data_IF_621085199467
#
_entry.id   IF_621085199467
#
_cell.length_a   1.000
_cell.length_b   1.000
_cell.length_c   1.000
_cell.angle_alpha   90.00
_cell.angle_beta   90.00
_cell.angle_gamma   90.00
#
_symmetry.space_group_name_H-M   'P 1'
#
loop_
_entity.id
_entity.type
_entity.pdbx_description
1 polymer ?
#
# COMPACT_ATOMS: atom_id res chain seq x y z
N UNK A 1 -34.59 -12.85 -30.86
CA UNK A 1 -32.89 -11.63 -31.54
C UNK A 1 -32.71 -11.03 -30.48
N UNK A 2 -33.61 -10.13 -30.12
CA UNK A 2 -33.53 -8.83 -29.42
C UNK A 2 -33.03 -9.37 -27.96
N UNK A 3 -33.49 -10.75 -27.38
CA UNK A 3 -33.42 -11.07 -25.82
C UNK A 3 -31.46 -11.65 -25.97
N UNK A 4 -31.44 -11.92 -27.67
CA UNK A 4 -29.97 -12.64 -27.56
C UNK A 4 -28.73 -11.61 -27.16
N UNK A 5 -29.30 -10.57 -27.74
CA UNK A 5 -28.78 -9.27 -27.82
C UNK A 5 -28.54 -8.60 -26.65
N UNK A 6 -29.28 -8.88 -25.99
CA UNK A 6 -29.64 -8.37 -24.37
C UNK A 6 -28.32 -9.25 -23.66
N UNK A 7 -28.86 -10.62 -23.72
CA UNK A 7 -27.72 -11.27 -22.69
C UNK A 7 -26.62 -11.34 -22.93
N UNK A 8 -25.87 -10.97 -24.53
CA UNK A 8 -24.50 -10.17 -25.18
C UNK A 8 -24.01 -9.39 -24.08
N UNK A 9 -24.97 -8.58 -24.13
CA UNK A 9 -24.42 -7.05 -23.82
C UNK A 9 -24.77 -6.96 -22.69
N UNK A 10 -25.28 -7.84 -21.91
CA UNK A 10 -25.00 -8.09 -20.08
C UNK A 10 -23.58 -8.84 -19.66
N UNK A 11 -23.40 -9.78 -20.51
CA UNK A 11 -22.13 -10.65 -20.64
C UNK A 11 -20.76 -9.74 -20.76
N UNK A 12 -21.31 -8.94 -21.47
CA UNK A 12 -19.72 -8.08 -22.10
C UNK A 12 -19.56 -7.24 -20.91
N UNK A 13 -20.54 -6.40 -19.99
CA UNK A 13 -20.79 -5.64 -19.27
C UNK A 13 -20.11 -6.34 -17.75
N UNK A 14 -20.61 -7.50 -17.67
CA UNK A 14 -20.16 -8.33 -16.43
C UNK A 14 -18.48 -8.52 -16.53
N UNK A 15 -18.36 -8.96 -17.25
CA UNK A 15 -16.71 -9.09 -17.69
C UNK A 15 -16.04 -7.82 -17.36
N UNK A 16 -16.38 -6.69 -18.13
CA UNK A 16 -15.75 -5.58 -17.73
C UNK A 16 -15.47 -5.08 -16.36
N UNK A 17 -16.91 -5.47 -15.85
CA UNK A 17 -16.72 -5.19 -13.84
C UNK A 17 -15.94 -5.80 -13.35
N UNK A 18 -15.78 -7.31 -13.54
CA UNK A 18 -14.87 -8.16 -13.19
C UNK A 18 -13.63 -7.50 -13.32
N UNK A 19 -13.15 -7.45 -14.93
CA UNK A 19 -11.55 -7.06 -15.00
C UNK A 19 -11.18 -5.80 -13.98
N UNK A 20 -12.14 -4.94 -13.89
CA UNK A 20 -12.20 -3.61 -13.60
C UNK A 20 -12.26 -4.00 -11.41
N UNK A 21 -12.72 -5.10 -10.75
CA UNK A 21 -12.45 -5.34 -9.69
C UNK A 21 -11.04 -6.24 -9.49
N UNK A 22 -10.71 -6.59 -10.44
CA UNK A 22 -9.24 -7.57 -10.12
C UNK A 22 -8.00 -6.53 -10.53
N UNK A 23 -8.33 -5.78 -11.55
CA UNK A 23 -7.40 -4.69 -11.18
C UNK A 23 -7.41 -3.68 -9.86
N UNK A 24 -8.40 -3.21 -9.28
CA UNK A 24 -8.87 -2.86 -7.59
C UNK A 24 -8.30 -3.42 -6.62
N UNK A 25 -8.17 -4.49 -6.68
CA UNK A 25 -7.88 -5.77 -6.02
C UNK A 25 -6.51 -5.84 -6.03
N UNK A 26 -6.06 -5.95 -7.28
CA UNK A 26 -4.49 -5.52 -7.69
C UNK A 26 -3.48 -4.54 -7.25
N UNK A 27 -3.99 -3.80 -7.54
CA UNK A 27 -4.03 -2.53 -6.75
C UNK A 27 -3.99 -2.11 -5.13
N UNK A 28 -5.09 -2.42 -4.79
CA UNK A 28 -5.04 -2.48 -2.98
C UNK A 28 -3.90 -3.74 -2.26
N UNK A 29 -3.47 -4.62 -2.47
CA UNK A 29 -2.65 -5.16 -2.77
C UNK A 29 -1.18 -4.55 -2.80
N UNK A 30 -0.72 -3.76 -3.03
CA UNK A 30 0.35 -3.28 -3.14
C UNK A 30 0.85 -2.57 -1.70
N UNK A 31 2.40 -3.15 -1.46
CA UNK A 31 2.67 -2.63 -0.62
C UNK A 31 3.73 -1.32 -0.50
N UNK A 32 2.93 -0.18 0.32
CA UNK A 32 4.23 0.96 0.78
C UNK A 32 5.01 0.67 1.47
N UNK A 33 6.30 1.31 1.27
CA UNK A 33 7.47 0.57 2.03
C UNK A 33 8.23 2.76 2.53
N UNK A 34 8.72 2.57 3.70
CA UNK A 34 9.18 4.06 4.20
C UNK A 34 10.46 3.35 4.53
N UNK A 35 11.70 3.44 4.48
CA UNK A 35 12.69 3.63 4.96
C UNK A 35 13.18 5.27 5.63
N UNK A 36 14.35 5.18 6.88
CA UNK A 36 14.54 6.68 7.78
C UNK A 36 15.84 7.22 6.56
N UNK A 37 16.77 6.42 6.39
CA UNK A 37 18.10 6.77 5.42
C UNK A 37 17.98 5.79 4.72
N UNK A 38 17.78 6.00 3.28
CA UNK A 38 18.35 5.17 2.02
C UNK A 38 19.57 4.42 2.37
N UNK A 39 20.83 5.09 2.20
CA UNK A 39 22.12 4.85 2.59
C UNK A 39 22.39 3.80 3.69
N UNK A 40 21.80 3.88 4.85
CA UNK A 40 21.76 3.43 6.74
C UNK A 40 20.90 3.51 7.31
N UNK A 41 19.69 1.97 6.86
CA UNK A 41 18.66 1.96 6.89
C UNK A 41 18.88 1.81 8.89
N UNK A 42 17.80 2.19 9.83
CA UNK A 42 17.67 2.43 10.54
C UNK A 42 16.25 1.67 11.25
N UNK A 43 15.26 2.14 10.54
CA UNK A 43 14.13 1.84 11.04
C UNK A 43 13.48 1.65 9.03
N UNK A 44 12.71 0.78 8.95
CA UNK A 44 11.61 0.58 7.78
C UNK A 44 10.39 -0.08 8.13
N UNK A 45 9.52 0.73 7.77
CA UNK A 45 7.84 0.22 8.03
C UNK A 45 7.25 -0.12 6.67
N UNK A 46 6.64 -1.15 6.60
CA UNK A 46 5.67 -1.77 5.26
C UNK A 46 4.05 -1.59 5.97
N UNK A 47 3.64 -1.41 4.90
CA UNK A 47 1.77 -1.23 4.81
C UNK A 47 1.43 -1.85 3.68
N UNK A 48 0.55 -2.61 4.25
CA UNK A 48 -0.12 -3.31 3.28
C UNK A 48 -1.84 -3.14 3.41
N UNK A 49 -2.77 -2.71 2.15
CA UNK A 49 -4.62 -2.37 2.99
C UNK A 49 -4.58 -2.09 3.71
N UNK A 50 -3.85 -0.77 4.19
CA UNK A 50 -4.11 0.47 5.05
C UNK A 50 -3.52 -0.37 6.35
N UNK A 51 -2.80 -1.25 6.23
CA UNK A 51 -2.27 -1.98 7.58
C UNK A 51 -1.00 -1.79 7.87
N UNK A 52 -0.32 -1.61 8.74
CA UNK A 52 0.89 -1.97 9.29
C UNK A 52 1.45 -3.40 8.58
N UNK A 53 1.77 -3.78 8.23
CA UNK A 53 2.77 -5.32 7.54
C UNK A 53 3.51 -5.78 8.58
N UNK A 54 4.83 -5.21 8.47
CA UNK A 54 5.65 -5.44 9.28
C UNK A 54 6.43 -3.56 9.84
N UNK A 55 7.38 -3.84 11.04
CA UNK A 55 8.33 -3.04 11.55
C UNK A 55 9.46 -3.69 11.43
N UNK A 56 10.63 -3.54 10.49
CA UNK A 56 12.11 -3.60 10.88
C UNK A 56 13.00 -2.48 11.49
N UNK A 57 13.61 -3.17 12.43
CA UNK A 57 14.56 -1.71 13.01
C UNK A 57 16.01 -2.57 13.60
N UNK A 58 17.03 -1.76 13.45
CA UNK A 58 18.28 -2.13 13.61
C UNK A 58 18.61 -1.80 15.09
N UNK A 59 19.78 -2.11 15.78
CA UNK A 59 19.85 -2.23 16.97
C UNK A 59 20.69 -0.40 17.36
N UNK A 60 20.66 0.15 16.01
CA UNK A 60 21.34 1.18 16.40
C UNK A 60 20.65 2.65 16.90
N UNK A 61 19.58 1.96 16.67
CA UNK A 61 18.30 2.57 17.18
C UNK A 61 17.95 2.85 18.77
N UNK A 62 19.01 1.66 19.59
CA UNK A 62 18.92 1.81 21.19
C UNK A 62 19.35 2.73 21.37
N UNK A 63 20.34 3.42 20.97
CA UNK A 63 21.37 4.33 21.81
C UNK A 63 20.61 5.76 21.30
N UNK A 64 19.65 5.77 20.64
CA UNK A 64 19.07 7.21 20.18
C UNK A 64 18.18 7.56 21.64
N UNK A 65 17.79 8.98 21.80
CA UNK A 65 16.74 8.86 23.14
C UNK A 65 15.27 9.18 22.76
N UNK A 66 14.77 8.95 23.72
CA UNK A 66 13.28 8.34 23.49
C UNK A 66 12.16 9.14 23.08
N UNK A 67 12.29 10.30 22.68
CA UNK A 67 11.77 11.23 22.09
C UNK A 67 12.04 11.34 20.74
N UNK A 68 13.78 11.78 20.19
CA UNK A 68 14.16 11.28 18.82
C UNK A 68 13.31 10.19 17.73
N UNK A 69 13.42 9.03 18.96
CA UNK A 69 13.33 8.12 18.14
C UNK A 69 11.40 7.93 18.25
N UNK A 70 10.49 8.21 18.98
CA UNK A 70 9.26 8.53 18.77
C UNK A 70 9.39 9.51 17.30
N UNK A 71 10.03 10.27 16.99
CA UNK A 71 9.60 11.68 16.27
C UNK A 71 10.43 10.24 14.67
N UNK A 72 10.88 10.03 14.94
CA UNK A 72 11.87 9.00 13.71
C UNK A 72 10.81 8.19 13.15
N UNK A 73 10.28 7.02 14.20
CA UNK A 73 9.30 5.99 14.17
C UNK A 73 8.01 6.10 13.43
N UNK A 74 7.79 7.40 14.18
CA UNK A 74 6.40 8.09 13.83
C UNK A 74 6.77 8.68 12.30
N UNK A 75 7.55 9.20 11.95
CA UNK A 75 7.87 9.62 10.72
C UNK A 75 7.94 8.55 9.32
N UNK A 76 8.28 7.53 10.08
CA UNK A 76 8.38 6.04 9.14
C UNK A 76 7.63 5.76 8.72
N UNK A 77 6.00 5.59 9.79
CA UNK A 77 5.22 5.04 9.46
C UNK A 77 4.44 5.99 8.74
N UNK A 78 4.34 7.17 9.05
CA UNK A 78 3.20 8.14 8.14
C UNK A 78 4.20 8.29 6.95
N UNK A 79 5.40 7.91 6.51
CA UNK A 79 5.68 7.78 5.32
C UNK A 79 5.39 6.75 4.62
N UNK A 80 5.67 5.64 5.23
CA UNK A 80 4.72 3.88 4.55
C UNK A 80 3.36 4.28 4.34
N UNK A 81 2.65 5.00 4.94
CA UNK A 81 1.40 5.23 4.77
C UNK A 81 1.46 6.14 3.85
N UNK A 82 2.10 7.10 3.60
CA UNK A 82 1.37 7.93 2.36
C UNK A 82 1.99 7.56 0.95
N UNK A 83 3.21 6.43 1.09
CA UNK A 83 3.82 5.86 -0.05
C UNK A 83 2.79 4.94 -0.42
N UNK A 84 2.05 4.09 0.35
CA UNK A 84 1.45 2.93 0.23
C UNK A 84 -0.19 3.53 -0.73
N UNK A 85 -0.86 5.12 0.03
CA UNK A 85 -1.64 5.67 -0.37
C UNK A 85 -1.68 6.10 -2.16
N UNK A 86 -0.01 6.87 -2.18
CA UNK A 86 -0.14 7.26 -3.39
C UNK A 86 -0.10 6.25 -5.08
N UNK A 87 -0.03 4.86 -4.10
CA UNK A 87 0.66 3.74 -5.13
C UNK A 87 -0.75 3.09 -5.40
N UNK A 88 -1.86 3.65 -4.17
CA UNK A 88 -3.41 2.65 -4.38
C UNK A 88 -4.40 3.98 -5.40
N UNK A 89 -3.95 5.40 -4.97
CA UNK A 89 -4.84 6.02 -5.32
C UNK A 89 -4.55 6.79 -6.95
N UNK A 90 -3.28 6.34 -7.32
CA UNK A 90 -2.74 6.09 -9.08
C UNK A 90 -3.81 6.20 -9.71
N UNK A 91 -4.60 7.09 -10.28
CA UNK A 91 -5.99 6.82 -11.02
C UNK A 91 -5.39 6.31 -12.90
#
# INVERSE_FOLDING_TARGET
MADTKNIDAITESLTALQMTMVEKNARLDRIGAFVDDPAEPTIIVRVKHGKILDIAVSDAITSMAADELQNLVNAVIFGAFVDWYENVKAR
#
